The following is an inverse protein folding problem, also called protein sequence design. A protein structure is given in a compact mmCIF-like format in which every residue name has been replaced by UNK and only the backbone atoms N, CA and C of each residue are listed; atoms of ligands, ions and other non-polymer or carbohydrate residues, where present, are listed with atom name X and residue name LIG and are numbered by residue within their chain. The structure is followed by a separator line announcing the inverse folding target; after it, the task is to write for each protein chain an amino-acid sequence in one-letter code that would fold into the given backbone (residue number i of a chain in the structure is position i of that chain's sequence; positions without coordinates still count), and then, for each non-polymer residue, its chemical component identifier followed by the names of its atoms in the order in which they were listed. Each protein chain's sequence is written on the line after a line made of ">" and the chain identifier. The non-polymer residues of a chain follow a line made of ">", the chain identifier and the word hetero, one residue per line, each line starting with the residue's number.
data_IF_182514820203
#
_entry.id   IF_182514820203
#
_cell.length_a   1.000
_cell.length_b   1.000
_cell.length_c   1.000
_cell.angle_alpha   90.00
_cell.angle_beta   90.00
_cell.angle_gamma   90.00
#
_symmetry.space_group_name_H-M   'P 1'
#
loop_
_entity.id
_entity.type
_entity.pdbx_description
1 polymer ?
#
# COMPACT_ATOMS: atom_id res chain seq x y z
N UNK A 1 -1.25 -28.18 -11.55
CA UNK A 1 -2.01 -27.63 -10.41
C UNK A 1 -1.47 -27.09 -9.73
N UNK A 2 -0.71 -26.34 -9.05
CA UNK A 2 -0.27 -26.13 -7.78
C UNK A 2 -1.35 -26.33 -6.36
N UNK A 3 -0.76 -27.03 -5.47
CA UNK A 3 -1.40 -27.61 -4.63
C UNK A 3 -2.19 -26.25 -3.98
N UNK A 4 -3.24 -25.81 -3.46
CA UNK A 4 -3.98 -24.81 -2.99
C UNK A 4 -3.39 -24.55 -1.74
N UNK A 5 -3.26 -25.37 -0.64
CA UNK A 5 -2.43 -24.75 0.81
C UNK A 5 -1.25 -24.81 0.36
N UNK A 6 -0.31 -24.91 -0.59
CA UNK A 6 0.86 -24.09 -0.84
C UNK A 6 0.86 -22.78 -1.26
N UNK A 7 -0.43 -22.23 -2.10
CA UNK A 7 -0.32 -21.28 -2.41
C UNK A 7 -1.06 -20.25 -1.22
N UNK A 8 -1.22 -20.33 -0.71
CA UNK A 8 -2.47 -19.68 0.95
C UNK A 8 -0.39 -19.76 1.92
N UNK A 9 0.08 -21.07 2.05
CA UNK A 9 1.23 -20.51 3.26
C UNK A 9 2.09 -19.57 2.17
N UNK A 10 2.30 -19.67 0.89
CA UNK A 10 3.29 -18.67 0.57
C UNK A 10 2.75 -17.33 0.62
N UNK A 11 1.78 -17.10 0.44
CA UNK A 11 1.07 -15.69 1.09
C UNK A 11 1.61 -15.09 2.06
N UNK A 12 0.81 -16.15 2.96
CA UNK A 12 1.27 -15.78 4.75
C UNK A 12 2.79 -15.51 4.40
N UNK A 13 3.95 -16.02 4.19
CA UNK A 13 5.25 -16.08 4.19
C UNK A 13 5.62 -14.35 3.99
N UNK A 14 5.18 -14.39 2.58
CA UNK A 14 5.50 -13.18 2.13
C UNK A 14 5.14 -11.96 2.76
N UNK A 15 3.98 -12.42 3.48
CA UNK A 15 3.15 -11.29 3.71
C UNK A 15 4.10 -10.83 5.52
N UNK A 16 4.38 -11.63 5.94
CA UNK A 16 5.32 -11.94 7.23
C UNK A 16 6.50 -11.28 7.15
N UNK A 17 7.44 -11.50 6.01
CA UNK A 17 8.48 -11.24 5.72
C UNK A 17 8.18 -9.24 5.32
N UNK A 18 7.13 -9.07 4.66
CA UNK A 18 6.35 -7.37 4.53
C UNK A 18 6.64 -6.93 5.48
N UNK A 19 5.84 -7.59 6.74
CA UNK A 19 5.97 -6.98 8.31
C UNK A 19 6.94 -7.11 9.26
N UNK A 20 8.26 -8.07 8.60
CA UNK A 20 9.30 -7.77 9.18
C UNK A 20 10.22 -6.47 8.76
N UNK A 21 10.14 -6.57 7.79
CA UNK A 21 10.62 -5.24 6.65
C UNK A 21 9.68 -4.50 7.08
N UNK A 22 8.96 -3.80 7.10
CA UNK A 22 8.31 -2.76 8.14
C UNK A 22 8.83 -2.44 9.19
N UNK A 23 8.59 -3.60 10.40
CA UNK A 23 9.09 -3.02 11.71
C UNK A 23 10.88 -2.66 12.18
N UNK A 24 11.82 -3.11 10.35
CA UNK A 24 13.11 -2.14 10.13
C UNK A 24 12.92 -0.73 10.18
N UNK A 25 11.76 -0.47 9.81
CA UNK A 25 11.97 1.41 10.28
C UNK A 25 11.37 1.57 11.20
N UNK A 26 11.58 1.34 12.55
CA UNK A 26 11.38 1.60 13.95
C UNK A 26 13.11 1.23 14.54
N UNK A 27 13.22 2.70 14.82
CA UNK A 27 14.64 2.83 15.46
C UNK A 27 14.73 2.16 16.78
N UNK A 28 15.80 2.08 17.39
CA UNK A 28 15.85 1.57 18.72
C UNK A 28 15.45 2.22 19.62
N UNK A 29 15.08 3.32 19.81
CA UNK A 29 14.53 4.46 20.63
C UNK A 29 12.91 4.39 20.51
N UNK A 30 12.55 3.15 19.73
CA UNK A 30 10.82 3.71 19.09
C UNK A 30 10.73 4.19 18.18
N UNK A 31 10.70 5.40 17.93
CA UNK A 31 10.53 6.20 16.75
C UNK A 31 10.48 5.53 15.37
N UNK A 32 10.14 6.01 14.62
CA UNK A 32 9.62 5.87 13.14
C UNK A 32 11.28 6.36 12.85
N UNK A 33 11.79 5.65 11.36
CA UNK A 33 12.75 6.08 11.00
C UNK A 33 12.39 7.54 10.26
N UNK A 34 11.22 8.06 9.86
CA UNK A 34 11.09 9.65 9.62
C UNK A 34 10.68 10.48 10.84
N UNK A 35 10.61 9.84 11.95
CA UNK A 35 10.52 11.28 13.36
C UNK A 35 12.25 11.09 13.76
N UNK A 36 12.57 9.95 13.79
CA UNK A 36 14.04 10.04 14.31
C UNK A 36 15.33 10.99 13.04
N UNK A 37 15.11 11.17 11.80
CA UNK A 37 16.05 11.52 10.99
C UNK A 37 15.44 12.91 10.72
N UNK A 38 14.14 13.23 10.77
CA UNK A 38 13.50 14.60 10.55
C UNK A 38 13.19 14.68 9.33
N UNK A 39 12.66 13.89 8.30
CA UNK A 39 12.40 13.07 7.30
C UNK A 39 10.92 13.62 7.05
N UNK A 40 10.61 14.32 5.77
CA UNK A 40 9.28 14.52 5.56
C UNK A 40 8.54 13.50 4.78
N UNK A 41 8.09 12.62 5.40
CA UNK A 41 6.86 11.80 4.65
C UNK A 41 6.42 12.61 3.69
N UNK A 42 6.48 11.37 2.63
CA UNK A 42 5.49 11.39 1.11
C UNK A 42 4.89 9.91 0.68
N UNK A 43 3.84 10.45 -0.08
CA UNK A 43 3.70 9.32 -0.84
C UNK A 43 4.00 8.94 -1.72
N UNK A 44 4.06 7.47 -2.42
CA UNK A 44 4.46 7.21 -3.34
C UNK A 44 4.31 6.42 -4.39
N UNK A 45 3.19 5.93 -4.19
CA UNK A 45 2.40 5.03 -5.33
C UNK A 45 1.20 4.71 -4.75
N UNK A 46 0.05 4.65 -5.72
CA UNK A 46 -1.44 4.19 -4.99
C UNK A 46 -1.20 2.18 -4.81
N UNK A 47 -2.06 2.10 -3.93
CA UNK A 47 -1.86 0.63 -3.78
C UNK A 47 -3.18 0.43 -3.68
N UNK A 48 -3.26 -1.33 -3.78
CA UNK A 48 -4.49 -2.28 -3.53
C UNK A 48 -3.83 -3.33 -2.21
N UNK A 49 -4.39 -3.12 -0.97
CA UNK A 49 -4.48 -3.81 -0.16
C UNK A 49 -5.38 -5.25 -0.13
N UNK A 50 -4.43 -6.84 -0.55
CA UNK A 50 -6.10 -8.15 -0.26
C UNK A 50 -5.21 -8.41 0.97
N UNK A 51 -5.52 -8.05 2.64
CA UNK A 51 -5.43 -8.35 3.52
C UNK A 51 -4.01 -8.85 3.84
N UNK A 52 -3.06 -7.87 3.43
CA UNK A 52 -1.98 -7.90 3.61
C UNK A 52 -0.57 -7.88 2.97
N UNK A 53 -1.57 -8.29 1.95
CA UNK A 53 -1.03 -8.76 0.36
C UNK A 53 -0.86 -7.22 -0.34
N UNK A 54 0.05 -6.42 -0.79
CA UNK A 54 -0.05 -5.38 -1.23
C UNK A 54 0.81 -5.37 -2.69
N UNK A 55 -0.35 -5.05 -3.53
CA UNK A 55 -0.54 -4.91 -4.62
C UNK A 55 -0.07 -2.78 -5.15
N UNK A 56 1.51 -2.68 -5.83
CA UNK A 56 1.31 -1.11 -5.65
C UNK A 56 0.92 -1.33 -7.62
N UNK A 57 1.07 0.49 -7.76
CA UNK A 57 0.81 0.90 -9.24
C UNK A 57 0.99 2.26 -9.33
N UNK A 58 1.15 3.12 -10.17
CA UNK A 58 1.37 4.71 -10.54
C UNK A 58 0.38 4.96 -10.19
N UNK A 59 -0.87 4.36 -10.91
CA UNK A 59 -2.61 4.78 -10.31
C UNK A 59 -3.26 3.76 -10.23
N UNK A 60 -4.45 3.48 -9.50
CA UNK A 60 -5.46 2.77 -9.27
C UNK A 60 -6.11 2.19 -10.52
N UNK A 61 -5.62 1.16 -10.68
CA UNK A 61 -6.24 0.46 -11.97
C UNK A 61 -5.63 0.64 -13.14
N UNK A 62 -4.04 1.47 -12.76
CA UNK A 62 -3.17 1.79 -14.01
C UNK A 62 -2.68 0.04 -14.78
N UNK A 63 -2.18 -0.22 -16.32
CA UNK A 63 -2.04 -1.46 -16.73
C UNK A 63 -0.80 -1.95 -15.64
N UNK A 64 0.10 -1.34 -15.43
CA UNK A 64 1.04 -2.23 -14.76
C UNK A 64 0.43 -2.94 -13.36
N UNK A 65 -0.49 -2.13 -12.50
CA UNK A 65 -1.35 -2.85 -11.56
C UNK A 65 -2.06 -4.31 -11.78
N UNK A 66 -2.91 -3.64 -12.86
CA UNK A 66 -3.59 -4.71 -13.11
C UNK A 66 -3.01 -5.69 -13.68
N UNK A 67 -1.95 -6.03 -14.50
CA UNK A 67 -1.09 -6.93 -15.08
C UNK A 67 -0.81 -7.73 -13.80
N UNK A 68 -0.13 -7.19 -12.52
CA UNK A 68 0.11 -7.96 -11.31
C UNK A 68 -1.10 -8.86 -10.83
N UNK A 69 -2.01 -7.89 -10.79
CA UNK A 69 -3.69 -8.18 -10.01
C UNK A 69 -3.83 -9.62 -11.64
N UNK A 70 -3.91 -9.48 -12.48
CA UNK A 70 -4.46 -10.62 -13.47
C UNK A 70 -3.17 -11.68 -13.43
N UNK A 71 -1.95 -11.52 -13.08
CA UNK A 71 -1.15 -12.85 -12.47
C UNK A 71 -1.78 -13.46 -11.40
N UNK A 72 -2.66 -12.84 -10.43
CA UNK A 72 -2.80 -13.72 -8.86
C UNK A 72 -4.04 -13.68 -9.14
N UNK A 73 -5.01 -13.38 -9.89
CA UNK A 73 -6.58 -13.25 -9.15
C UNK A 73 -7.30 -14.02 -8.78
N UNK A 74 -7.04 -15.66 -9.05
CA UNK A 74 -7.49 -16.50 -8.31
C UNK A 74 -6.76 -16.89 -6.93
N UNK A 75 -5.60 -16.90 -6.45
CA UNK A 75 -5.23 -16.39 -5.35
C UNK A 75 -5.18 -15.46 -4.69
N UNK A 76 -5.67 -14.32 -5.08
CA UNK A 76 -6.05 -13.47 -4.42
C UNK A 76 -7.08 -13.01 -3.74
N UNK A 77 -8.29 -13.50 -4.97
CA UNK A 77 -9.61 -13.68 -4.61
C UNK A 77 -9.94 -14.89 -3.36
N UNK A 78 -9.23 -15.86 -3.22
CA UNK A 78 -9.50 -17.01 -2.37
C UNK A 78 -8.83 -16.22 -0.70
N UNK A 79 -7.93 -15.56 -1.00
CA UNK A 79 -6.58 -15.09 -0.28
C UNK A 79 -7.87 -13.84 0.96
N UNK A 80 -8.50 -13.31 -0.17
CA UNK A 80 -9.29 -12.18 0.53
C UNK A 80 -10.76 -12.34 0.57
N UNK A 81 -11.25 -13.34 0.61
CA UNK A 81 -12.24 -13.93 0.72
C UNK A 81 -13.07 -13.31 -0.29
N UNK A 82 -13.06 -13.22 -1.18
CA UNK A 82 -13.89 -12.38 -2.47
C UNK A 82 -14.22 -10.90 -2.55
N UNK A 83 -13.94 -10.20 -1.23
CA UNK A 83 -14.33 -8.61 -1.37
C UNK A 83 -13.30 -7.70 -0.67
N UNK A 84 -12.73 -8.04 0.38
CA UNK A 84 -12.02 -7.19 1.39
C UNK A 84 -10.67 -6.52 0.87
N UNK A 85 -10.83 -5.81 -0.52
CA UNK A 85 -9.40 -5.37 -1.10
C UNK A 85 -9.43 -3.69 -0.44
N UNK A 86 -8.74 -2.99 0.11
CA UNK A 86 -8.61 -1.68 0.42
C UNK A 86 -7.54 -0.69 -0.46
N UNK A 87 -8.18 0.13 -0.87
CA UNK A 87 -7.52 0.98 -1.88
C UNK A 87 -6.79 1.83 -0.82
N UNK A 88 -5.75 2.30 -1.51
CA UNK A 88 -4.93 2.76 -0.41
C UNK A 88 -3.70 3.44 -1.11
N UNK A 89 -2.64 4.04 -0.58
CA UNK A 89 -1.16 4.60 -0.85
C UNK A 89 -0.10 3.62 -0.06
N UNK A 90 0.84 3.82 -1.00
CA UNK A 90 2.54 3.69 0.06
C UNK A 90 2.98 4.69 0.32
N UNK A 91 3.69 5.04 0.92
CA UNK A 91 4.52 5.83 1.53
C UNK A 91 6.04 5.67 0.86
N UNK A 92 7.04 6.15 0.72
CA UNK A 92 8.19 6.37 0.61
C UNK A 92 9.07 4.95 1.40
N UNK A 93 8.62 4.54 2.67
CA UNK A 93 8.82 3.49 3.15
C UNK A 93 8.50 1.91 3.15
N UNK A 94 7.50 1.95 2.34
CA UNK A 94 6.69 0.85 1.75
C UNK A 94 5.80 0.87 2.95
N UNK A 95 5.17 1.39 4.01
CA UNK A 95 3.79 1.22 4.66
C UNK A 95 2.19 1.41 3.38
N UNK A 96 1.70 0.60 3.81
CA UNK A 96 0.08 0.66 2.84
C UNK A 96 -0.45 1.66 4.24
N UNK A 97 -1.54 2.71 3.43
CA UNK A 97 -1.87 3.78 4.19
C UNK A 97 -3.59 3.56 3.13
N UNK A 98 -4.36 3.44 4.10
CA UNK A 98 -5.44 4.38 3.67
C UNK A 98 -5.85 5.45 2.65
N UNK A 99 -6.73 5.67 2.15
CA UNK A 99 -6.97 7.17 1.25
C UNK A 99 -6.71 8.20 2.51
N UNK A 100 -7.55 7.68 3.34
CA UNK A 100 -7.58 8.71 4.84
C UNK A 100 -6.33 9.37 5.68
N UNK A 101 -5.90 8.41 5.46
CA UNK A 101 -4.59 8.18 6.50
C UNK A 101 -3.47 8.96 5.10
N UNK A 102 -3.52 8.75 4.51
CA UNK A 102 -2.82 9.04 3.16
C UNK A 102 -2.54 10.33 2.83
N UNK A 103 -3.34 11.17 2.91
CA UNK A 103 -4.49 12.28 2.57
C UNK A 103 -3.30 13.38 3.48
N UNK A 104 -3.33 13.59 4.95
CA UNK A 104 -2.68 14.63 6.10
C UNK A 104 -1.13 14.47 5.58
N UNK A 105 -0.70 13.51 5.07
CA UNK A 105 0.90 13.47 4.87
C UNK A 105 1.17 14.07 3.64
N UNK A 106 0.27 13.25 2.13
CA UNK A 106 -0.01 14.12 1.08
C UNK A 106 0.01 15.55 1.08
N UNK A 107 -0.57 16.62 2.15
CA UNK A 107 -1.13 17.90 2.01
C UNK A 107 0.16 18.43 2.62
N UNK A 108 1.05 17.63 3.91
CA UNK A 108 2.28 18.37 4.53
C UNK A 108 3.44 18.40 3.48
N UNK A 109 3.22 17.01 2.99
CA UNK A 109 4.23 16.89 1.86
C UNK A 109 4.18 18.04 0.26
N UNK A 110 3.09 18.57 0.70
CA UNK A 110 3.16 19.27 -0.77
C UNK A 110 2.55 18.93 -2.44
N UNK A 111 2.04 17.32 -1.98
CA UNK A 111 2.08 16.60 -3.25
C UNK A 111 0.34 17.01 -3.47
N UNK A 112 -0.22 17.34 -3.51
CA UNK A 112 -2.05 17.84 -3.57
C UNK A 112 -1.60 18.51 -4.79
N UNK A 113 -2.11 18.84 -5.92
CA UNK A 113 -2.35 19.35 -7.34
C UNK A 113 -4.17 19.91 -7.14
N UNK A 114 -5.02 19.66 -6.56
CA UNK A 114 -5.97 19.27 -6.89
C UNK A 114 -6.79 18.95 -5.63
N UNK A 115 -7.15 20.42 -4.72
CA UNK A 115 -7.45 20.03 -3.47
C UNK A 115 -9.27 19.85 -3.12
N UNK A 116 -9.98 21.06 -4.76
CA UNK A 116 -11.22 20.68 -4.23
C UNK A 116 -11.66 19.33 -4.69
N UNK A 117 -11.04 18.60 -5.64
CA UNK A 117 -11.75 17.22 -5.60
C UNK A 117 -11.24 16.35 -4.75
N UNK A 118 -10.76 16.54 -3.44
CA UNK A 118 -10.33 15.34 -2.37
C UNK A 118 -10.61 15.99 -1.15
N UNK A 119 -11.14 16.19 -0.75
CA UNK A 119 -11.66 16.34 0.55
C UNK A 119 -11.06 15.56 1.85
N UNK A 120 -10.12 15.73 2.39
CA UNK A 120 -9.95 15.01 3.38
C UNK A 120 -9.54 13.66 2.86
N UNK A 121 -9.65 13.17 1.77
CA UNK A 121 -8.85 11.83 1.23
C UNK A 121 -8.93 11.79 -0.29
N UNK A 122 -7.21 11.12 -0.18
CA UNK A 122 -6.87 11.08 -0.99
C UNK A 122 -7.10 10.29 -2.23
N UNK A 123 -7.01 10.96 -3.66
CA UNK A 123 -7.73 9.84 -4.72
C UNK A 123 -6.30 9.53 -5.83
N UNK A 124 -6.16 8.91 -6.86
CA UNK A 124 -4.77 8.91 -7.46
C UNK A 124 -5.10 10.04 -8.93
N UNK A 125 -6.34 10.73 -9.00
CA UNK A 125 -6.03 11.97 -9.89
C UNK A 125 -5.92 13.03 -9.53
N UNK A 126 -5.52 13.18 -7.98
CA UNK A 126 -5.67 14.58 -7.09
C UNK A 126 -3.93 15.14 -7.06
N UNK A 127 -3.05 13.85 -7.76
CA UNK A 127 -1.50 14.81 -7.50
C UNK A 127 -0.70 14.03 -8.90
N UNK A 128 -1.03 13.61 -9.94
CA UNK A 128 -0.65 13.21 -11.52
C UNK A 128 -1.07 14.46 -12.07
#
# INVERSE_FOLDING_TARGET
>A
MENKEMSTERIKAVIEQYQERLRGNIMEDGRMHWEYYNVQRRIAQAAYNYNGYIVTGTRHSCPIMEMQIMMMEEELEEWCDGDRMVQGFTDQYGNFLTRKEAYPIAKAAGQIIREDTCPGTLYSECYI
#
